data_IF_398412642653
#
_entry.id   IF_398412642653
#
_cell.length_a   1.000
_cell.length_b   1.000
_cell.length_c   1.000
_cell.angle_alpha   90.00
_cell.angle_beta   90.00
_cell.angle_gamma   90.00
#
_symmetry.space_group_name_H-M   'P 1'
#
loop_
_entity.id
_entity.type
_entity.pdbx_description
1 polymer ?
#
# COMPACT_ATOMS: atom_id res chain seq x y z
N UNK A 1 30.03 18.68 69.35
CA UNK A 1 29.27 20.06 69.71
C UNK A 1 28.43 20.77 67.70
N UNK A 2 29.03 20.03 66.83
CA UNK A 2 28.62 20.34 65.14
C UNK A 2 27.36 19.59 65.42
N UNK A 3 27.16 18.10 65.62
CA UNK A 3 26.30 17.06 65.36
C UNK A 3 25.30 17.80 66.10
N UNK A 4 25.22 18.36 67.35
CA UNK A 4 24.00 18.91 67.79
C UNK A 4 23.49 20.42 67.18
N UNK A 5 24.45 20.65 67.04
CA UNK A 5 23.41 21.82 65.90
C UNK A 5 22.86 21.99 64.93
N UNK A 6 22.87 20.87 64.30
CA UNK A 6 22.19 20.23 63.19
C UNK A 6 21.17 19.82 63.32
N UNK A 7 20.67 18.68 64.70
CA UNK A 7 19.21 18.26 65.07
C UNK A 7 18.41 19.74 65.57
N UNK A 8 18.93 20.95 65.89
CA UNK A 8 18.29 21.52 66.35
C UNK A 8 17.35 22.12 65.43
N UNK A 9 18.38 21.91 64.08
CA UNK A 9 17.79 22.85 62.50
C UNK A 9 16.74 21.77 62.15
N UNK A 10 16.77 20.57 62.81
CA UNK A 10 15.68 19.99 61.59
C UNK A 10 14.20 20.10 61.55
N UNK A 11 13.04 20.17 60.82
CA UNK A 11 12.07 20.76 61.36
C UNK A 11 10.93 19.69 61.97
N UNK A 12 11.94 18.45 62.47
CA UNK A 12 11.32 17.00 63.44
C UNK A 12 11.71 17.67 64.96
N UNK A 13 12.99 18.42 64.71
CA UNK A 13 13.50 18.98 66.18
C UNK A 13 12.63 20.18 66.58
N UNK A 14 11.97 21.27 66.00
CA UNK A 14 11.41 21.90 65.40
C UNK A 14 9.98 22.01 66.27
N UNK A 15 9.12 20.74 65.67
CA UNK A 15 7.72 20.16 66.03
C UNK A 15 7.79 19.59 67.00
N UNK A 16 8.43 18.81 67.61
CA UNK A 16 9.34 18.09 69.03
C UNK A 16 9.51 19.45 69.74
N UNK A 17 9.88 20.55 69.81
CA UNK A 17 9.65 20.96 70.79
C UNK A 17 8.26 21.78 70.76
N UNK A 18 7.47 22.28 69.82
CA UNK A 18 6.51 22.86 69.61
C UNK A 18 5.43 22.43 70.10
N UNK A 19 5.36 20.67 70.42
CA UNK A 19 4.52 19.74 70.54
C UNK A 19 4.96 19.47 72.30
N UNK A 20 5.98 19.45 72.86
CA UNK A 20 6.31 19.57 74.37
C UNK A 20 5.89 20.91 74.57
N UNK A 21 6.20 22.51 74.34
CA UNK A 21 5.68 23.38 75.16
C UNK A 21 4.46 23.51 75.01
N UNK A 22 3.51 23.12 74.05
CA UNK A 22 2.19 23.07 73.71
C UNK A 22 1.22 22.17 75.15
N UNK A 23 2.21 20.95 75.52
CA UNK A 23 1.65 19.88 76.09
C UNK A 23 1.88 20.61 77.71
N UNK A 24 2.39 21.48 78.02
CA UNK A 24 3.67 22.19 79.15
C UNK A 24 2.60 23.23 79.49
N UNK A 25 2.37 24.21 78.23
CA UNK A 25 1.48 25.08 78.19
C UNK A 25 -0.05 25.09 78.93
N UNK A 26 -0.27 24.05 77.76
CA UNK A 26 -2.20 23.79 77.95
C UNK A 26 -2.05 23.36 79.30
N UNK A 27 -1.07 22.21 79.44
CA UNK A 27 -1.36 21.06 80.94
C UNK A 27 -1.06 22.23 82.35
N UNK A 28 -0.45 22.86 82.36
CA UNK A 28 0.21 23.94 83.16
C UNK A 28 -0.94 25.25 83.06
N UNK A 29 -1.69 25.55 82.38
CA UNK A 29 -2.47 26.26 82.70
C UNK A 29 -4.03 25.77 83.08
N UNK A 30 -4.76 24.24 82.59
CA UNK A 30 -5.61 23.68 82.90
C UNK A 30 -5.35 23.46 84.42
N UNK A 31 -3.82 23.22 85.13
CA UNK A 31 -3.46 22.38 86.77
C UNK A 31 -4.05 23.80 87.62
N UNK A 32 -3.79 25.14 86.70
CA UNK A 32 -4.18 26.42 87.77
C UNK A 32 -5.94 26.37 88.08
N UNK A 33 -6.81 26.10 87.55
CA UNK A 33 -7.99 25.60 87.40
C UNK A 33 -8.18 24.80 88.50
N UNK A 34 -8.77 25.31 89.68
CA UNK A 34 -9.57 24.37 90.95
C UNK A 34 -10.60 22.79 90.54
N UNK A 35 -10.85 23.48 89.34
CA UNK A 35 -12.20 21.97 89.12
C UNK A 35 -11.46 21.31 88.35
N UNK A 36 -10.65 21.35 87.83
CA UNK A 36 -10.00 19.96 86.84
C UNK A 36 -8.82 19.24 87.64
N UNK A 37 -9.22 18.16 87.61
CA UNK A 37 -8.18 17.18 88.57
C UNK A 37 -7.17 16.63 87.16
N UNK A 38 -5.61 16.48 88.26
CA UNK A 38 -4.41 16.35 87.46
C UNK A 38 -4.48 15.51 86.23
N UNK A 39 -5.37 14.30 86.11
CA UNK A 39 -5.38 13.63 85.08
C UNK A 39 -5.99 14.04 83.96
N UNK A 40 -6.79 14.85 84.35
CA UNK A 40 -7.71 15.27 83.07
C UNK A 40 -7.01 16.76 82.25
N UNK A 41 -6.04 17.29 83.04
CA UNK A 41 -5.13 18.60 82.70
C UNK A 41 -3.83 17.53 81.65
N UNK A 42 -3.49 16.56 81.91
CA UNK A 42 -2.83 15.79 81.50
C UNK A 42 -2.90 14.68 80.62
N UNK A 43 -4.22 14.78 80.56
CA UNK A 43 -5.02 14.01 79.24
C UNK A 43 -5.21 15.32 77.42
N UNK A 44 -5.56 16.17 77.94
CA UNK A 44 -6.24 17.59 77.40
C UNK A 44 -4.79 18.07 76.83
N UNK A 45 -3.53 18.33 77.48
CA UNK A 45 -2.02 18.79 77.03
C UNK A 45 -1.52 17.81 76.42
N UNK A 46 -1.59 16.17 76.85
CA UNK A 46 -1.08 15.12 75.30
C UNK A 46 -2.00 15.17 74.53
N UNK A 47 -3.03 15.28 74.48
CA UNK A 47 -4.01 15.28 72.84
C UNK A 47 -3.55 16.85 72.30
N UNK A 48 -3.26 17.70 73.13
CA UNK A 48 -3.09 19.09 72.33
C UNK A 48 -1.28 18.92 71.69
N UNK A 49 -0.62 18.05 72.49
CA UNK A 49 0.67 17.93 72.07
C UNK A 49 0.88 16.89 70.94
N UNK A 50 0.05 15.65 70.83
CA UNK A 50 -0.11 14.78 69.94
C UNK A 50 -0.75 15.13 68.86
N UNK A 51 -1.60 16.45 68.60
CA UNK A 51 -2.07 16.92 67.69
C UNK A 51 -1.51 17.52 66.73
N UNK A 52 -0.26 18.20 67.32
CA UNK A 52 0.98 18.61 66.11
C UNK A 52 1.42 17.59 65.52
N UNK A 53 1.94 16.61 66.68
CA UNK A 53 2.24 15.56 65.58
C UNK A 53 2.04 14.65 64.88
N UNK A 54 0.80 14.46 64.67
CA UNK A 54 -0.16 14.15 63.75
C UNK A 54 -0.22 15.01 62.40
N UNK A 55 -0.27 16.07 62.58
CA UNK A 55 -0.41 17.35 61.75
C UNK A 55 0.72 17.09 61.10
N UNK A 56 2.15 17.09 61.78
CA UNK A 56 3.32 16.81 61.09
C UNK A 56 3.39 15.94 60.08
N UNK A 57 3.11 15.08 60.74
CA UNK A 57 3.37 13.44 60.17
C UNK A 57 2.34 13.34 58.92
N UNK A 58 1.28 14.07 58.64
CA UNK A 58 0.23 14.44 57.58
C UNK A 58 1.02 15.10 56.58
N UNK A 59 1.65 16.08 56.74
CA UNK A 59 2.17 17.10 56.13
C UNK A 59 3.56 16.63 55.72
N UNK A 60 4.34 15.64 56.46
CA UNK A 60 5.45 15.07 55.91
C UNK A 60 5.04 13.99 54.61
N UNK A 61 3.48 13.43 54.69
CA UNK A 61 3.67 12.46 54.18
C UNK A 61 2.90 12.54 52.86
N UNK A 62 2.16 14.17 52.44
CA UNK A 62 2.09 14.73 51.75
C UNK A 62 3.05 14.94 51.14
N UNK A 63 4.24 15.89 51.83
CA UNK A 63 5.12 15.96 50.93
C UNK A 63 6.15 15.08 50.39
N UNK A 64 5.96 13.72 51.11
CA UNK A 64 6.52 12.65 50.36
C UNK A 64 5.98 11.85 48.69
N UNK A 65 4.90 11.91 49.06
CA UNK A 65 3.86 11.84 48.03
C UNK A 65 3.93 12.51 46.89
N UNK A 66 3.89 14.04 46.87
CA UNK A 66 4.44 15.01 45.92
C UNK A 66 5.52 14.46 45.41
N UNK A 67 6.49 14.53 46.20
CA UNK A 67 7.99 13.98 45.64
C UNK A 67 7.72 12.72 44.69
N UNK A 68 7.28 12.10 45.14
CA UNK A 68 6.94 10.87 44.49
C UNK A 68 6.46 10.82 42.80
N UNK A 69 5.32 11.63 43.30
CA UNK A 69 4.04 11.69 41.93
C UNK A 69 5.16 12.64 40.35
N UNK A 70 6.23 13.63 41.63
CA UNK A 70 6.80 14.48 40.44
C UNK A 70 8.26 13.36 40.31
N UNK A 71 8.50 12.61 40.88
CA UNK A 71 9.53 11.95 40.39
C UNK A 71 8.95 10.55 39.00
N UNK A 72 7.70 10.05 39.23
CA UNK A 72 6.72 9.74 38.20
C UNK A 72 6.69 9.86 36.74
N UNK A 73 6.54 11.45 37.58
CA UNK A 73 6.16 11.93 36.28
C UNK A 73 7.17 12.41 35.37
N UNK A 74 8.61 12.87 35.75
CA UNK A 74 9.96 12.95 35.28
C UNK A 74 10.60 11.82 34.75
N UNK A 75 9.64 10.68 35.40
CA UNK A 75 10.30 8.98 34.63
C UNK A 75 8.87 8.73 33.44
N UNK A 76 8.18 9.52 33.69
CA UNK A 76 7.45 9.14 32.15
C UNK A 76 8.07 9.95 31.10
N UNK A 77 8.12 11.18 31.34
CA UNK A 77 8.18 12.37 30.38
C UNK A 77 9.19 11.80 29.65
N UNK A 78 10.90 11.03 30.33
CA UNK A 78 12.00 10.63 29.86
C UNK A 78 11.80 9.54 28.93
N UNK A 79 10.96 8.39 29.42
CA UNK A 79 9.88 7.52 28.64
C UNK A 79 9.93 8.07 27.65
N UNK A 80 8.66 8.61 27.59
CA UNK A 80 8.31 9.65 26.22
C UNK A 80 8.86 9.94 25.29
N UNK A 81 10.42 11.13 25.95
CA UNK A 81 10.98 11.36 25.09
C UNK A 81 12.31 9.93 24.25
N UNK A 82 12.55 9.13 25.46
CA UNK A 82 13.21 7.96 24.85
C UNK A 82 12.97 7.33 23.24
N UNK A 83 11.28 7.06 23.78
CA UNK A 83 10.08 6.53 22.41
C UNK A 83 10.43 7.65 21.20
N UNK A 84 10.00 8.58 21.81
CA UNK A 84 10.04 9.82 20.33
C UNK A 84 11.78 9.65 19.86
N UNK A 85 12.50 9.69 20.53
CA UNK A 85 14.23 9.41 19.83
C UNK A 85 14.54 8.45 19.30
N UNK A 86 13.92 7.27 19.68
CA UNK A 86 13.84 5.46 19.27
C UNK A 86 13.28 5.65 17.73
N UNK A 87 11.83 6.26 17.52
CA UNK A 87 11.44 6.71 16.76
C UNK A 87 12.10 7.20 15.64
N UNK A 88 12.03 8.57 15.77
CA UNK A 88 13.26 9.49 15.13
C UNK A 88 14.52 8.94 14.45
N UNK A 89 15.00 8.28 15.40
CA UNK A 89 16.21 7.59 14.85
C UNK A 89 15.76 6.35 13.82
N UNK A 90 14.76 5.29 13.81
CA UNK A 90 14.21 4.34 12.84
C UNK A 90 13.96 5.18 11.71
N UNK A 91 13.23 6.51 11.80
CA UNK A 91 12.74 7.04 10.31
C UNK A 91 14.10 7.70 9.57
N UNK A 92 15.19 8.10 10.39
CA UNK A 92 16.08 9.09 9.96
C UNK A 92 17.05 7.37 9.49
N UNK A 93 17.30 6.43 9.81
CA UNK A 93 18.01 5.18 8.87
C UNK A 93 16.71 4.74 7.69
N UNK A 94 15.61 4.69 7.87
CA UNK A 94 15.09 4.10 6.54
C UNK A 94 15.45 5.24 6.08
N UNK A 95 14.80 6.76 5.61
CA UNK A 95 15.13 7.27 4.75
C UNK A 95 17.12 7.50 3.93
N UNK A 96 18.02 7.22 5.03
CA UNK A 96 19.12 6.95 4.69
C UNK A 96 19.53 5.81 3.96
N UNK A 97 18.65 4.79 4.06
CA UNK A 97 18.32 3.48 3.57
C UNK A 97 17.70 3.88 2.31
N UNK A 98 16.68 4.23 2.07
CA UNK A 98 15.86 4.57 1.18
C UNK A 98 16.57 4.89 -0.28
N UNK A 99 17.24 6.56 0.12
CA UNK A 99 18.17 7.40 -0.74
C UNK A 99 18.53 6.72 -1.16
N UNK A 100 20.08 5.87 -0.48
CA UNK A 100 21.38 5.01 -0.99
C UNK A 100 20.63 3.88 -1.87
N UNK A 101 19.22 3.67 -1.42
CA UNK A 101 19.07 2.38 -2.66
C UNK A 101 18.86 3.13 -4.01
N UNK A 102 18.25 4.11 -4.10
CA UNK A 102 17.60 5.12 -5.17
C UNK A 102 19.25 5.10 -6.46
N UNK A 103 20.30 5.93 -5.66
CA UNK A 103 21.04 6.09 -5.80
C UNK A 103 21.74 5.04 -6.08
N UNK A 104 22.10 3.67 -5.40
CA UNK A 104 22.30 2.52 -6.06
C UNK A 104 21.34 1.85 -7.12
N UNK A 105 21.15 2.36 -7.79
CA UNK A 105 19.85 2.15 -8.83
C UNK A 105 20.48 2.52 -10.04
N UNK A 106 21.40 3.57 -9.94
CA UNK A 106 21.73 4.27 -10.98
C UNK A 106 23.18 3.64 -11.54
N UNK A 107 23.70 2.37 -10.66
CA UNK A 107 25.16 1.74 -10.77
C UNK A 107 24.81 0.74 -12.45
N UNK A 108 26.08 0.98 -12.85
CA UNK A 108 26.23 0.15 -13.67
C UNK A 108 26.26 -1.77 -13.66
N UNK A 109 26.73 -2.12 -12.45
CA UNK A 109 26.62 -3.15 -11.95
C UNK A 109 24.94 -3.82 -11.84
N UNK A 110 24.60 -4.64 -12.59
CA UNK A 110 23.70 -5.44 -12.40
C UNK A 110 22.78 -5.94 -10.95
N UNK A 111 24.19 -6.23 -10.40
CA UNK A 111 24.16 -6.98 -8.80
C UNK A 111 23.76 -5.95 -8.58
N UNK A 112 24.62 -4.69 -8.12
CA UNK A 112 23.92 -3.71 -7.24
C UNK A 112 22.65 -3.24 -7.35
N UNK A 113 22.56 -3.10 -8.76
CA UNK A 113 20.75 -2.28 -9.12
C UNK A 113 19.90 -3.43 -8.71
N UNK A 114 20.12 -4.69 -8.61
CA UNK A 114 19.14 -6.17 -7.96
C UNK A 114 18.75 -5.81 -6.26
N UNK A 115 20.53 -5.63 -5.69
CA UNK A 115 20.82 -5.44 -4.68
C UNK A 115 19.29 -4.52 -4.00
N UNK A 116 19.96 -3.52 -4.71
CA UNK A 116 19.43 -2.00 -4.55
C UNK A 116 17.33 -2.20 -4.19
N UNK A 117 17.15 -2.61 -5.33
CA UNK A 117 15.79 -3.18 -5.18
C UNK A 117 14.94 -4.28 -3.94
N UNK A 118 16.02 -4.91 -3.89
CA UNK A 118 15.40 -5.63 -3.01
C UNK A 118 15.70 -5.13 -0.91
N UNK A 119 16.65 -3.82 -1.02
CA UNK A 119 16.83 -3.29 -0.26
C UNK A 119 15.64 -2.00 -0.22
N UNK A 120 15.31 -1.64 -1.30
CA UNK A 120 14.04 -0.67 -1.15
C UNK A 120 12.64 -1.52 -1.11
N UNK A 121 12.36 -2.66 -1.70
CA UNK A 121 11.70 -3.62 -1.63
C UNK A 121 11.47 -3.91 0.60
N UNK A 122 12.62 -4.17 1.01
CA UNK A 122 12.65 -4.34 2.57
C UNK A 122 12.30 -3.10 3.04
N UNK A 123 12.45 -1.73 2.58
CA UNK A 123 12.16 -0.46 3.77
C UNK A 123 10.75 -0.78 3.19
N UNK A 124 9.85 -0.83 2.08
CA UNK A 124 8.39 -1.02 2.06
C UNK A 124 7.78 -1.98 3.28
N UNK A 125 8.16 -3.04 3.47
CA UNK A 125 7.64 -4.09 4.10
C UNK A 125 7.74 -3.65 5.10
N UNK A 126 8.75 -3.29 5.89
CA UNK A 126 9.15 -2.84 7.38
C UNK A 126 8.35 -0.80 7.67
N UNK A 127 8.28 -0.68 6.25
CA UNK A 127 7.47 0.46 6.27
C UNK A 127 6.46 1.24 5.62
N UNK A 128 5.38 0.46 6.02
CA UNK A 128 3.99 0.23 5.02
C UNK A 128 3.83 1.75 4.08
N UNK A 129 4.38 3.21 4.40
CA UNK A 129 3.94 4.21 4.45
C UNK A 129 5.44 4.21 2.88
N UNK A 130 6.34 3.61 2.81
CA UNK A 130 6.97 3.87 1.75
C UNK A 130 6.82 2.99 0.38
N UNK A 131 5.70 2.23 0.97
CA UNK A 131 5.64 1.25 -0.52
C UNK A 131 5.17 1.89 -1.98
N UNK A 132 3.87 2.84 -1.79
CA UNK A 132 3.94 3.84 -2.79
C UNK A 132 4.98 4.45 -3.83
N UNK A 133 5.84 4.74 -2.45
CA UNK A 133 7.08 5.48 -3.31
C UNK A 133 8.28 4.49 -3.75
N UNK A 134 8.32 3.39 -3.57
CA UNK A 134 9.16 2.33 -3.60
C UNK A 134 8.45 2.05 -5.06
N UNK A 135 7.12 1.62 -4.88
CA UNK A 135 6.52 1.44 -5.96
C UNK A 135 6.57 2.09 -7.49
N UNK A 136 6.61 3.31 -7.07
CA UNK A 136 6.82 4.66 -8.05
C UNK A 136 8.45 4.48 -8.52
N UNK A 137 9.25 3.91 -7.73
CA UNK A 137 10.62 4.09 -8.21
C UNK A 137 10.78 2.69 -9.14
N UNK A 138 10.59 1.58 -8.68
CA UNK A 138 10.27 0.48 -9.50
C UNK A 138 9.79 0.37 -10.78
N UNK A 139 8.53 1.16 -10.86
CA UNK A 139 7.63 1.38 -12.21
C UNK A 139 8.75 2.72 -13.05
N UNK A 140 8.59 3.72 -12.37
CA UNK A 140 10.14 4.55 -13.12
C UNK A 140 11.12 3.93 -13.55
N UNK A 141 11.65 2.71 -13.28
CA UNK A 141 12.97 2.13 -13.62
C UNK A 141 12.40 1.28 -14.92
N UNK A 142 10.96 0.39 -14.86
CA UNK A 142 10.96 -0.45 -15.76
C UNK A 142 10.34 0.32 -17.06
N UNK A 143 10.03 1.97 -16.74
CA UNK A 143 9.65 2.89 -18.08
C UNK A 143 10.89 3.75 -18.70
N UNK A 144 12.10 3.31 -18.12
CA UNK A 144 13.65 3.37 -18.87
C UNK A 144 13.39 3.02 -19.93
N UNK A 145 13.96 3.12 -21.82
CA UNK A 145 13.94 3.03 -22.85
C UNK A 145 14.93 1.51 -22.54
N UNK A 146 14.16 0.56 -23.13
CA UNK A 146 14.60 -0.90 -23.14
C UNK A 146 13.98 -1.25 -24.46
N UNK A 147 14.80 -1.75 -25.31
CA UNK A 147 14.86 -2.84 -26.74
C UNK A 147 15.21 -4.59 -26.22
N UNK A 148 15.10 -5.25 -26.75
CA UNK A 148 15.60 -6.45 -26.58
C UNK A 148 15.46 -7.18 -27.79
N UNK A 149 16.68 -8.33 -28.45
CA UNK A 149 16.36 -8.52 -30.08
C UNK A 149 14.88 -9.67 -30.13
N UNK A 150 14.81 -10.18 -28.71
CA UNK A 150 13.12 -10.98 -29.01
C UNK A 150 12.50 -10.04 -29.01
N UNK A 151 12.51 -8.84 -29.05
CA UNK A 151 11.06 -8.03 -29.17
C UNK A 151 10.83 -7.44 -30.69
N UNK A 152 11.83 -7.42 -31.53
CA UNK A 152 11.82 -7.08 -33.00
C UNK A 152 11.35 -8.16 -33.95
N UNK A 153 10.95 -9.54 -33.08
CA UNK A 153 10.31 -10.65 -34.17
C UNK A 153 9.14 -10.23 -34.45
N UNK A 154 8.58 -10.19 -35.67
CA UNK A 154 7.12 -10.08 -35.85
C UNK A 154 6.41 -11.61 -35.42
N UNK A 155 5.06 -11.93 -35.14
CA UNK A 155 4.43 -12.97 -34.52
C UNK A 155 4.24 -12.95 -32.63
N UNK A 156 3.15 -13.26 -32.68
CA UNK A 156 2.55 -13.63 -31.37
C UNK A 156 3.66 -14.76 -30.61
N UNK A 157 4.21 -14.20 -29.62
CA UNK A 157 4.94 -15.75 -28.76
C UNK A 157 3.76 -16.49 -27.83
N UNK A 158 3.73 -18.04 -28.90
CA UNK A 158 2.96 -18.98 -27.91
C UNK A 158 3.58 -19.42 -26.95
N UNK A 159 4.03 -19.35 -26.59
CA UNK A 159 4.88 -19.69 -25.05
C UNK A 159 6.00 -19.24 -24.50
N UNK A 160 5.89 -18.93 -22.89
CA UNK A 160 6.76 -18.23 -22.65
C UNK A 160 8.21 -18.83 -22.22
N UNK A 161 8.75 -19.94 -22.39
CA UNK A 161 9.74 -20.85 -22.78
C UNK A 161 10.07 -20.56 -24.47
N UNK A 162 9.25 -20.49 -25.20
CA UNK A 162 9.49 -20.75 -26.34
C UNK A 162 10.14 -19.02 -26.74
N UNK A 163 11.56 -18.72 -26.33
CA UNK A 163 12.66 -17.37 -27.15
C UNK A 163 12.94 -18.27 -28.29
N UNK A 164 12.90 -19.35 -29.21
CA UNK A 164 12.81 -19.44 -30.49
C UNK A 164 14.63 -19.19 -30.71
N UNK A 165 15.59 -19.38 -30.21
CA UNK A 165 17.03 -19.31 -30.44
C UNK A 165 17.62 -17.53 -30.52
N UNK A 166 16.52 -16.80 -29.92
CA UNK A 166 16.83 -15.65 -30.48
C UNK A 166 17.31 -14.69 -29.13
N UNK A 167 18.63 -14.85 -28.44
CA UNK A 167 19.34 -14.60 -27.43
C UNK A 167 19.90 -12.64 -27.82
N UNK A 168 19.22 -11.81 -26.51
CA UNK A 168 20.17 -10.49 -26.98
C UNK A 168 21.40 -10.32 -26.73
N UNK A 169 22.37 -8.77 -26.79
CA UNK A 169 23.05 -9.21 -26.32
C UNK A 169 23.47 -9.50 -24.78
N UNK A 170 24.46 -9.75 -24.59
CA UNK A 170 25.26 -9.87 -22.87
C UNK A 170 24.45 -9.22 -22.21
N UNK A 171 24.41 -7.62 -22.44
CA UNK A 171 24.06 -6.75 -21.62
C UNK A 171 22.43 -6.21 -21.57
N UNK A 172 21.65 -6.84 -23.17
CA UNK A 172 20.49 -7.01 -22.76
C UNK A 172 20.10 -7.85 -22.02
N UNK A 173 20.14 -9.26 -21.97
CA UNK A 173 19.94 -10.14 -21.38
C UNK A 173 20.18 -10.32 -19.40
N UNK A 174 21.49 -9.74 -19.51
CA UNK A 174 21.95 -8.97 -18.05
C UNK A 174 20.26 -7.97 -17.29
N UNK A 175 20.79 -7.03 -18.39
CA UNK A 175 19.10 -5.67 -18.21
C UNK A 175 17.83 -6.27 -17.71
N UNK A 176 17.32 -7.12 -18.97
CA UNK A 176 15.95 -7.76 -19.04
C UNK A 176 15.87 -9.00 -17.10
N UNK A 177 16.92 -9.33 -16.28
CA UNK A 177 16.93 -9.95 -15.56
C UNK A 177 16.77 -8.83 -14.27
N UNK A 178 17.20 -7.84 -14.77
CA UNK A 178 17.26 -6.89 -13.54
C UNK A 178 15.62 -6.17 -13.97
N UNK A 179 15.06 -6.00 -14.90
CA UNK A 179 13.54 -5.62 -15.18
C UNK A 179 13.06 -6.65 -14.52
N UNK A 180 12.94 -8.06 -14.52
CA UNK A 180 12.28 -9.20 -14.72
C UNK A 180 12.06 -9.79 -12.67
N UNK A 181 13.19 -8.93 -11.85
CA UNK A 181 13.49 -8.43 -11.19
C UNK A 181 12.50 -7.50 -10.09
N UNK A 182 12.66 -6.18 -11.13
CA UNK A 182 11.76 -5.16 -10.89
C UNK A 182 10.36 -5.90 -10.91
N UNK A 183 9.50 -6.34 -11.86
CA UNK A 183 8.48 -6.56 -11.95
C UNK A 183 7.90 -7.57 -10.90
N UNK A 184 8.81 -8.72 -10.51
CA UNK A 184 8.70 -9.26 -9.59
C UNK A 184 8.15 -8.79 -7.77
N UNK A 185 8.71 -8.36 -7.89
CA UNK A 185 8.99 -6.91 -6.20
C UNK A 185 8.33 -6.37 -6.53
N UNK A 186 7.20 -5.73 -7.97
CA UNK A 186 6.38 -5.14 -7.98
C UNK A 186 4.96 -5.78 -7.09
N UNK A 187 4.96 -7.05 -7.77
CA UNK A 187 3.83 -8.37 -7.45
C UNK A 187 3.99 -8.47 -5.98
N UNK A 188 5.00 -8.36 -5.53
CA UNK A 188 5.06 -8.99 -4.47
C UNK A 188 5.09 -8.22 -3.03
N UNK A 189 4.80 -6.71 -3.50
CA UNK A 189 4.28 -5.45 -2.84
C UNK A 189 2.98 -5.03 -2.98
N UNK A 190 2.15 -5.34 -3.65
CA UNK A 190 1.04 -5.77 -3.69
C UNK A 190 0.08 -6.19 -2.97
N UNK A 191 -0.73 -5.87 -2.44
CA UNK A 191 -1.07 -6.60 -1.48
C UNK A 191 -2.59 -7.83 -2.16
N UNK A 192 -3.25 -8.45 -1.57
CA UNK A 192 -4.22 -9.24 -2.52
C UNK A 192 -5.22 -8.58 -2.52
N UNK A 193 -5.89 -9.33 -3.55
CA UNK A 193 -7.38 -8.92 -4.33
C UNK A 193 -8.58 -9.11 -3.25
N UNK A 194 -8.17 -10.28 -2.34
CA UNK A 194 -9.13 -10.31 -0.96
C UNK A 194 -9.14 -9.46 0.19
N UNK A 195 -8.01 -8.79 0.52
CA UNK A 195 -7.86 -8.14 1.34
C UNK A 195 -8.34 -6.91 1.76
N UNK A 196 -9.22 -6.76 2.57
CA UNK A 196 -10.45 -6.08 2.38
C UNK A 196 -9.73 -4.34 2.90
N UNK A 197 -8.68 -4.79 3.72
CA UNK A 197 -7.85 -3.93 4.98
C UNK A 197 -6.64 -3.00 4.11
N UNK A 198 -6.19 -3.86 3.13
CA UNK A 198 -5.04 -3.34 2.73
C UNK A 198 -5.49 -1.92 1.82
N UNK A 199 -4.63 -1.39 1.65
CA UNK A 199 -5.13 -0.02 0.19
C UNK A 199 -4.72 -0.77 -0.87
N UNK A 200 -5.26 0.25 -2.02
CA UNK A 200 -4.81 -0.32 -3.79
C UNK A 200 -3.62 1.00 -3.78
N UNK A 201 -2.42 0.08 -4.58
CA UNK A 201 -1.61 0.72 -4.52
C UNK A 201 -1.72 0.91 -6.11
N UNK A 202 -1.47 2.64 -6.74
CA UNK A 202 -0.89 2.86 -7.62
C UNK A 202 0.02 2.09 -8.91
N UNK A 203 0.00 1.71 -10.02
CA UNK A 203 1.16 1.67 -11.10
C UNK A 203 1.10 1.90 -12.21
N UNK A 204 2.06 2.80 -12.31
CA UNK A 204 2.40 3.69 -13.65
C UNK A 204 3.60 3.46 -14.37
N UNK A 205 3.08 2.51 -15.14
CA UNK A 205 4.11 1.82 -16.49
C UNK A 205 4.02 2.18 -17.95
N UNK A 206 3.82 3.58 -18.08
CA UNK A 206 3.59 4.31 -19.09
C UNK A 206 4.41 4.26 -20.06
N UNK A 207 4.84 3.73 -21.04
CA UNK A 207 5.35 3.38 -22.11
C UNK A 207 6.98 2.84 -21.59
N UNK A 208 6.44 1.70 -20.77
CA UNK A 208 7.56 0.62 -20.14
C UNK A 208 7.57 -0.56 -21.11
N UNK A 209 8.64 -1.05 -21.38
CA UNK A 209 8.39 -2.66 -22.06
C UNK A 209 8.46 -3.61 -20.92
N UNK A 210 7.18 -4.87 -21.01
CA UNK A 210 7.54 -5.58 -19.34
C UNK A 210 7.03 -6.84 -20.26
N UNK A 211 7.69 -8.06 -19.54
CA UNK A 211 7.64 -9.00 -20.10
C UNK A 211 7.15 -10.08 -19.36
N UNK A 212 6.22 -11.01 -19.80
CA UNK A 212 5.76 -11.84 -18.60
C UNK A 212 5.14 -11.01 -17.62
N UNK A 213 4.35 -10.09 -17.12
CA UNK A 213 4.07 -9.50 -16.15
C UNK A 213 2.82 -10.37 -15.72
N UNK A 214 2.65 -11.17 -14.75
CA UNK A 214 1.42 -11.39 -13.68
C UNK A 214 1.43 -10.76 -12.77
N UNK A 215 -0.09 -9.40 -12.44
CA UNK A 215 -0.46 -9.46 -11.31
C UNK A 215 -1.44 -10.10 -11.13
N UNK A 216 -1.47 -11.00 -11.58
CA UNK A 216 -2.93 -12.45 -11.04
C UNK A 216 -3.22 -11.88 -8.89
N UNK A 217 -4.39 -12.19 -9.05
CA UNK A 217 -5.17 -11.97 -7.81
C UNK A 217 -4.40 -10.89 -6.85
N UNK A 218 -3.80 -9.71 -7.44
CA UNK A 218 -3.60 -8.33 -6.77
C UNK A 218 -4.29 -7.50 -6.73
N UNK A 219 -4.15 -6.60 -5.56
CA UNK A 219 -5.09 -5.44 -5.74
C UNK A 219 -4.57 -4.28 -5.45
N UNK A 220 -4.86 -3.60 -6.94
CA UNK A 220 -4.47 -2.27 -7.41
C UNK A 220 -5.24 -1.19 -7.34
N UNK A 221 -4.27 -0.02 -6.86
CA UNK A 221 -5.11 0.93 -7.13
C UNK A 221 -5.26 1.75 -8.46
N UNK A 222 -4.75 2.29 -9.27
CA UNK A 222 -4.69 2.92 -10.44
C UNK A 222 -3.99 2.10 -11.40
N UNK A 223 -4.03 1.73 -12.56
CA UNK A 223 -2.77 0.93 -13.64
C UNK A 223 -2.98 1.61 -14.63
N UNK A 224 -1.82 2.36 -15.20
CA UNK A 224 -1.00 3.05 -16.32
C UNK A 224 -0.73 1.80 -16.85
N UNK A 225 -0.40 1.32 -18.22
CA UNK A 225 -0.04 1.00 -19.61
C UNK A 225 0.06 1.45 -20.55
N UNK A 226 -0.31 2.75 -20.46
CA UNK A 226 -0.58 3.02 -21.98
C UNK A 226 0.61 3.23 -22.48
N UNK A 227 0.90 2.96 -24.02
CA UNK A 227 1.85 2.79 -25.07
C UNK A 227 2.75 1.62 -24.59
N UNK A 228 2.65 0.76 -23.23
CA UNK A 228 3.38 -0.11 -22.99
C UNK A 228 3.68 -1.03 -24.00
N UNK A 229 4.72 -1.50 -24.20
CA UNK A 229 5.37 -3.05 -24.58
C UNK A 229 4.90 -4.58 -24.14
N UNK A 230 3.75 -4.49 -24.37
CA UNK A 230 3.31 -5.94 -23.27
C UNK A 230 3.78 -7.43 -24.02
N UNK A 231 5.25 -7.90 -23.96
CA UNK A 231 5.59 -8.78 -24.25
C UNK A 231 5.05 -10.05 -23.77
N UNK A 232 5.61 -11.24 -24.83
CA UNK A 232 4.62 -12.44 -24.14
C UNK A 232 3.36 -12.67 -23.60
N UNK A 233 3.06 -12.69 -22.50
CA UNK A 233 2.00 -12.74 -21.78
C UNK A 233 2.07 -11.59 -20.75
N UNK A 234 0.59 -11.20 -20.04
CA UNK A 234 -0.03 -10.36 -19.20
C UNK A 234 -1.42 -10.83 -18.81
N UNK A 235 -0.89 -11.49 -16.99
CA UNK A 235 -1.84 -11.48 -16.71
C UNK A 235 -2.91 -10.58 -15.57
N UNK A 236 -3.64 -10.50 -15.31
CA UNK A 236 -4.53 -9.93 -14.09
C UNK A 236 -5.57 -10.44 -13.78
N UNK A 237 -5.66 -12.04 -14.08
CA UNK A 237 -6.54 -12.76 -13.64
C UNK A 237 -6.97 -12.33 -11.96
N UNK A 238 -7.95 -12.30 -11.70
CA UNK A 238 -8.80 -12.43 -9.72
C UNK A 238 -7.84 -11.07 -9.39
N UNK A 239 -7.38 -9.94 -10.18
CA UNK A 239 -7.40 -8.75 -9.65
C UNK A 239 -8.34 -8.01 -9.73
N UNK A 240 -8.24 -7.25 -8.23
CA UNK A 240 -9.19 -6.03 -7.98
C UNK A 240 -8.82 -4.85 -8.25
N UNK A 241 -9.21 -4.24 -9.06
CA UNK A 241 -8.50 -2.66 -9.81
C UNK A 241 -9.42 -2.02 -8.89
N UNK A 242 -9.05 -1.28 -8.03
CA UNK A 242 -9.99 -0.27 -7.18
C UNK A 242 -10.09 1.30 -8.49
N UNK A 243 -9.11 1.94 -8.75
CA UNK A 243 -8.88 3.05 -9.68
C UNK A 243 -9.28 2.64 -11.29
N UNK A 244 -8.99 3.85 -11.65
CA UNK A 244 -9.47 3.88 -13.99
C UNK A 244 -8.11 3.21 -13.94
N UNK A 245 -8.19 2.16 -14.74
CA UNK A 245 -7.03 1.31 -15.69
C UNK A 245 -7.26 1.89 -16.97
N UNK A 246 -5.98 2.29 -17.67
CA UNK A 246 -5.66 3.15 -19.16
C UNK A 246 -4.79 1.69 -19.76
N UNK A 247 -5.14 0.77 -20.63
CA UNK A 247 -4.12 -0.02 -21.48
C UNK A 247 -4.23 0.71 -22.69
N UNK A 248 -4.38 2.20 -22.94
CA UNK A 248 -4.80 3.26 -24.24
C UNK A 248 -3.54 2.70 -25.21
N UNK A 249 -3.29 2.24 -26.38
CA UNK A 249 -2.37 1.87 -27.25
C UNK A 249 -1.06 1.25 -26.92
N UNK A 250 -1.56 0.32 -25.79
CA UNK A 250 -0.59 -0.70 -25.46
C UNK A 250 -0.64 -1.95 -26.38
N UNK A 251 0.69 -2.64 -26.53
CA UNK A 251 0.99 -3.79 -27.53
C UNK A 251 1.44 -2.42 -29.07
N UNK A 252 1.50 -1.74 -29.42
CA UNK A 252 0.79 -1.00 -30.63
C UNK A 252 2.76 -1.05 -31.23
N UNK A 253 4.04 -0.91 -30.52
CA UNK A 253 5.15 -0.43 -30.75
C UNK A 253 5.76 -1.35 -31.55
N UNK A 254 5.75 -1.01 -32.82
CA UNK A 254 7.17 -1.83 -33.30
C UNK A 254 8.06 -3.13 -32.92
N UNK A 255 6.90 -4.26 -33.16
CA UNK A 255 7.28 -5.46 -33.44
C UNK A 255 6.46 -6.41 -32.91
N UNK A 256 6.53 -7.11 -31.49
CA UNK A 256 5.78 -8.22 -31.22
C UNK A 256 4.63 -7.76 -30.66
N UNK A 257 3.65 -8.08 -30.89
CA UNK A 257 2.12 -8.12 -30.25
C UNK A 257 2.19 -7.91 -28.98
N UNK A 258 1.26 -8.10 -28.39
CA UNK A 258 0.77 -8.66 -27.12
C UNK A 258 0.88 -10.03 -26.89
N UNK A 259 1.29 -10.85 -26.59
CA UNK A 259 0.78 -12.25 -26.31
C UNK A 259 0.09 -12.88 -25.55
N UNK A 260 -0.43 -13.56 -24.92
CA UNK A 260 -1.78 -13.59 -24.15
C UNK A 260 -2.11 -12.87 -23.58
N UNK A 261 -3.19 -12.52 -23.22
CA UNK A 261 -3.79 -11.06 -22.20
C UNK A 261 -5.03 -11.53 -21.58
N UNK A 262 -4.27 -11.90 -19.99
CA UNK A 262 -5.61 -12.70 -19.55
C UNK A 262 -6.24 -11.72 -17.99
N UNK A 263 -7.58 -11.64 -18.18
CA UNK A 263 -8.04 -10.65 -17.54
C UNK A 263 -9.90 -11.76 -16.65
N UNK A 264 -9.33 -12.81 -16.40
CA UNK A 264 -10.38 -13.59 -16.31
C UNK A 264 -10.66 -13.28 -14.70
N UNK A 265 -12.06 -12.71 -14.57
CA UNK A 265 -12.50 -12.92 -12.85
C UNK A 265 -11.98 -11.31 -12.08
N UNK A 266 -11.74 -10.92 -13.22
CA UNK A 266 -10.71 -9.33 -12.81
C UNK A 266 -12.11 -8.44 -12.60
N UNK A 267 -12.01 -7.51 -11.41
CA UNK A 267 -13.08 -6.94 -11.12
C UNK A 267 -12.36 -5.45 -12.12
N UNK A 268 -12.88 -4.56 -12.49
CA UNK A 268 -12.92 -2.95 -12.78
C UNK A 268 -13.67 -2.33 -12.00
N UNK A 269 -13.31 -1.69 -10.76
CA UNK A 269 -14.62 -0.85 -9.86
C UNK A 269 -14.65 0.65 -10.74
N UNK A 270 -13.97 1.36 -11.46
CA UNK A 270 -14.02 2.23 -12.36
C UNK A 270 -13.85 2.08 -13.93
N UNK A 271 -13.28 2.88 -14.61
CA UNK A 271 -13.05 3.20 -16.09
C UNK A 271 -11.83 2.33 -16.18
N UNK A 272 -12.10 1.71 -17.25
CA UNK A 272 -11.08 0.02 -18.19
C UNK A 272 -11.04 0.42 -19.58
N UNK A 273 -9.91 1.29 -20.19
CA UNK A 273 -9.90 1.80 -21.48
C UNK A 273 -8.59 1.31 -22.09
N UNK A 274 -9.20 0.59 -23.40
CA UNK A 274 -8.23 -0.46 -24.00
C UNK A 274 -7.90 0.42 -25.42
N UNK A 275 -8.69 1.76 -25.09
CA UNK A 275 -8.56 2.38 -26.81
C UNK A 275 -7.26 2.01 -27.51
N UNK A 276 -7.43 1.86 -28.92
CA UNK A 276 -5.75 1.39 -29.60
C UNK A 276 -5.27 0.62 -29.25
N UNK A 277 -5.43 -0.51 -28.22
CA UNK A 277 -4.60 -1.57 -28.01
C UNK A 277 -4.67 -2.92 -28.82
N UNK A 278 -3.30 -3.39 -29.26
CA UNK A 278 -3.48 -4.68 -30.40
C UNK A 278 -3.40 -5.90 -29.33
N UNK A 279 -3.85 -6.76 -28.83
CA UNK A 279 -4.09 -8.40 -28.85
C UNK A 279 -3.52 -9.04 -30.07
N UNK A 280 -2.15 -9.47 -29.97
CA UNK A 280 -1.59 -10.62 -31.15
C UNK A 280 -1.94 -11.99 -30.89
N UNK A 281 -2.08 -12.34 -29.52
CA UNK A 281 -2.52 -13.70 -29.25
C UNK A 281 -3.68 -13.63 -28.77
N UNK A 282 -4.21 -14.13 -28.33
CA UNK A 282 -5.33 -14.72 -27.20
C UNK A 282 -5.76 -13.70 -26.11
N UNK A 283 -7.09 -12.99 -25.86
CA UNK A 283 -7.75 -11.92 -25.14
C UNK A 283 -8.82 -12.64 -24.56
N UNK A 284 -8.63 -12.66 -23.08
CA UNK A 284 -9.09 -13.81 -22.24
C UNK A 284 -9.92 -12.85 -20.80
N UNK A 285 -11.07 -12.31 -21.19
CA UNK A 285 -11.72 -11.43 -20.52
C UNK A 285 -12.85 -12.48 -19.57
N UNK A 286 -12.53 -13.50 -19.58
CA UNK A 286 -14.30 -14.31 -18.94
C UNK A 286 -14.33 -14.29 -17.76
N UNK A 287 -15.28 -14.00 -17.06
CA UNK A 287 -16.26 -13.26 -16.01
C UNK A 287 -15.68 -12.13 -15.61
N UNK A 288 -14.86 -11.76 -16.25
CA UNK A 288 -14.73 -9.70 -15.44
C UNK A 288 -15.81 -9.20 -15.33
N UNK A 289 -15.20 -8.80 -14.72
CA UNK A 289 -16.68 -7.56 -14.19
C UNK A 289 -15.89 -5.93 -14.62
N UNK A 290 -16.90 -5.20 -15.62
CA UNK A 290 -16.58 -3.57 -15.59
C UNK A 290 -17.72 -3.05 -14.87
N UNK A 291 -17.49 -2.28 -13.50
CA UNK A 291 -17.99 -1.42 -13.32
C UNK A 291 -18.09 -0.04 -13.25
N UNK A 292 -17.30 0.23 -14.29
CA UNK A 292 -17.01 1.39 -14.84
C UNK A 292 -17.34 1.60 -16.33
N UNK A 293 -17.04 2.67 -17.19
CA UNK A 293 -17.58 2.97 -18.80
C UNK A 293 -15.99 2.13 -18.98
N UNK A 294 -16.05 1.36 -20.27
CA UNK A 294 -15.26 0.44 -20.95
C UNK A 294 -15.51 0.64 -21.94
N UNK A 295 -13.76 0.82 -22.70
CA UNK A 295 -13.75 1.49 -23.77
C UNK A 295 -12.80 0.81 -25.00
N UNK A 296 -13.28 -0.09 -25.75
CA UNK A 296 -12.31 -1.05 -26.65
C UNK A 296 -12.10 -0.01 -28.11
N UNK A 297 -12.21 1.42 -28.15
CA UNK A 297 -12.62 2.11 -29.29
C UNK A 297 -11.05 1.58 -30.04
N UNK A 298 -11.10 1.57 -31.29
CA UNK A 298 -10.00 1.20 -32.00
C UNK A 298 -9.23 0.23 -31.79
N UNK A 299 -9.63 -0.85 -31.04
CA UNK A 299 -8.79 -1.93 -30.07
C UNK A 299 -9.01 -2.75 -31.42
N UNK A 300 -7.58 -3.73 -31.58
CA UNK A 300 -7.26 -4.79 -32.12
C UNK A 300 -6.82 -6.19 -31.81
N UNK A 301 -8.04 -7.33 -32.29
CA UNK A 301 -7.83 -8.54 -31.46
C UNK A 301 -7.38 -9.24 -32.76
N UNK A 302 -6.16 -9.48 -32.69
CA UNK A 302 -5.26 -10.19 -34.02
C UNK A 302 -5.68 -11.85 -33.37
N UNK A 303 -5.75 -12.42 -32.32
CA UNK A 303 -6.16 -13.58 -31.77
C UNK A 303 -7.59 -13.84 -31.78
N UNK A 304 -7.74 -14.85 -30.69
CA UNK A 304 -9.48 -14.89 -30.07
C UNK A 304 -9.42 -13.69 -29.16
N UNK A 305 -10.92 -13.82 -29.48
CA UNK A 305 -11.45 -12.50 -27.79
C UNK A 305 -12.46 -13.55 -27.19
N UNK A 306 -12.30 -13.77 -26.21
CA UNK A 306 -13.08 -14.62 -25.06
C UNK A 306 -13.77 -13.75 -24.08
N UNK A 307 -14.94 -12.88 -24.32
CA UNK A 307 -15.72 -12.11 -23.36
C UNK A 307 -16.82 -12.60 -22.54
N UNK A 308 -16.62 -13.89 -22.46
CA UNK A 308 -17.99 -14.92 -22.24
C UNK A 308 -18.00 -14.78 -20.78
N UNK A 309 -19.51 -14.70 -20.06
CA UNK A 309 -20.18 -14.56 -19.12
C UNK A 309 -18.86 -13.13 -18.02
N UNK A 310 -19.10 -11.77 -19.26
CA UNK A 310 -18.43 -10.72 -18.73
C UNK A 310 -19.51 -9.82 -18.08
N UNK A 311 -19.21 -9.30 -16.88
CA UNK A 311 -20.34 -8.29 -16.29
C UNK A 311 -20.17 -6.92 -16.78
N UNK A 312 -21.40 -6.07 -17.36
CA UNK A 312 -20.68 -4.80 -17.68
C UNK A 312 -22.01 -4.04 -17.09
N UNK A 313 -21.67 -3.22 -16.00
CA UNK A 313 -22.91 -2.31 -15.24
C UNK A 313 -23.05 -1.05 -15.68
N UNK A 314 -22.05 -0.36 -16.29
CA UNK A 314 -22.27 0.94 -17.31
C UNK A 314 -21.92 0.46 -19.00
N UNK A 315 -21.36 1.72 -19.36
CA UNK A 315 -21.08 1.72 -21.13
C UNK A 315 -20.16 0.82 -21.54
N UNK A 316 -20.35 0.35 -22.63
CA UNK A 316 -19.03 -0.60 -23.59
C UNK A 316 -19.33 0.61 -25.01
N UNK A 317 -18.26 0.62 -25.33
CA UNK A 317 -17.81 0.99 -26.33
C UNK A 317 -16.73 0.09 -27.52
N UNK A 318 -17.28 -0.39 -28.34
CA UNK A 318 -16.66 -1.09 -29.19
C UNK A 318 -16.41 -0.44 -30.92
N UNK A 319 -16.61 0.86 -30.76
CA UNK A 319 -16.55 1.84 -31.88
C UNK A 319 -14.81 1.35 -32.81
N UNK A 320 -15.27 1.08 -33.97
CA UNK A 320 -13.89 0.69 -35.01
C UNK A 320 -13.39 -0.18 -34.28
N UNK A 321 -13.98 -1.50 -33.34
CA UNK A 321 -13.00 -2.44 -32.82
C UNK A 321 -12.76 -3.78 -33.88
N UNK A 322 -11.73 -4.26 -34.46
CA UNK A 322 -12.06 -5.71 -35.33
C UNK A 322 -11.29 -6.37 -34.04
N UNK A 323 -11.89 -7.68 -34.80
CA UNK A 323 -11.92 -8.96 -34.51
C UNK A 323 -11.34 -9.68 -35.58
N UNK A 324 -9.99 -10.35 -35.31
CA UNK A 324 -9.53 -11.18 -36.59
C UNK A 324 -9.44 -12.48 -35.89
N UNK A 325 -9.87 -13.31 -34.99
CA UNK A 325 -9.86 -14.53 -34.02
C UNK A 325 -11.58 -15.62 -34.45
N UNK A 326 -11.36 -15.71 -33.22
CA UNK A 326 -12.68 -16.66 -32.70
C UNK A 326 -12.94 -15.63 -31.66
N UNK A 327 -14.33 -14.77 -31.79
CA UNK A 327 -15.17 -14.34 -30.60
C UNK A 327 -16.28 -14.97 -29.87
N UNK A 328 -16.48 -14.63 -28.61
CA UNK A 328 -17.22 -14.87 -27.92
C UNK A 328 -17.38 -13.62 -26.84
N UNK A 329 -18.85 -13.39 -27.01
CA UNK A 329 -19.17 -11.75 -26.77
C UNK A 329 -20.84 -12.30 -26.23
N UNK A 330 -20.96 -13.27 -25.32
CA UNK A 330 -22.17 -13.50 -24.70
C UNK A 330 -21.68 -13.08 -23.28
N UNK A 331 -22.28 -12.21 -22.95
CA UNK A 331 -22.18 -11.22 -21.75
C UNK A 331 -23.19 -12.03 -20.76
N UNK A 332 -22.68 -12.04 -19.11
CA UNK A 332 -23.84 -12.64 -18.08
C UNK A 332 -24.51 -11.51 -18.22
N UNK A 333 -24.09 -10.20 -18.08
CA UNK A 333 -25.06 -8.68 -18.21
C UNK A 333 -24.42 -7.63 -18.93
N UNK A 334 -25.56 -7.37 -19.83
CA UNK A 334 -24.77 -6.64 -20.70
C UNK A 334 -24.51 -5.51 -20.43
N UNK A 335 -24.57 -4.13 -21.16
CA UNK A 335 -24.27 -2.82 -20.81
C UNK A 335 -25.07 -2.15 -21.30
N UNK A 336 -25.24 -0.70 -19.94
CA UNK A 336 -26.42 0.06 -20.14
C UNK A 336 -26.32 1.05 -21.41
N UNK A 337 -25.38 1.21 -22.16
CA UNK A 337 -25.22 1.58 -23.39
C UNK A 337 -24.28 0.84 -24.00
N UNK A 338 -24.29 0.70 -25.52
CA UNK A 338 -23.35 0.25 -25.88
C UNK A 338 -23.27 1.29 -27.70
N UNK A 339 -21.85 1.12 -27.96
CA UNK A 339 -21.46 1.65 -29.54
C UNK A 339 -20.73 0.51 -30.04
N UNK A 340 -21.65 0.29 -31.10
CA UNK A 340 -20.62 -0.82 -32.30
C UNK A 340 -20.62 -0.41 -33.91
N UNK A 341 -20.49 1.22 -33.40
CA UNK A 341 -20.14 1.94 -34.86
C UNK A 341 -18.99 1.43 -35.61
N UNK A 342 -19.19 0.86 -36.48
CA UNK A 342 -17.99 -0.31 -37.47
C UNK A 342 -16.95 -1.23 -36.74
N UNK A 343 -17.66 -1.77 -35.86
CA UNK A 343 -17.30 -2.88 -35.29
C UNK A 343 -17.41 -4.12 -36.31
N UNK A 344 -15.93 -4.73 -36.28
CA UNK A 344 -15.51 -5.24 -37.84
C UNK A 344 -15.41 -6.93 -37.18
N UNK A 345 -15.56 -8.14 -37.59
CA UNK A 345 -15.40 -9.17 -37.17
C UNK A 345 -14.69 -10.09 -38.85
N UNK A 346 -14.28 -11.22 -38.76
CA UNK A 346 -13.93 -12.10 -39.41
C UNK A 346 -14.84 -13.10 -39.91
N UNK A 347 -15.49 -13.36 -40.73
CA UNK A 347 -16.87 -14.17 -40.70
C UNK A 347 -16.19 -15.28 -41.10
N UNK A 348 -15.55 -15.98 -41.33
CA UNK A 348 -14.87 -16.99 -41.35
C UNK A 348 -14.37 -17.87 -40.32
N UNK A 349 -14.65 -17.09 -38.79
CA UNK A 349 -14.17 -17.45 -37.71
C UNK A 349 -15.53 -17.91 -37.08
N UNK A 350 -15.39 -18.59 -35.89
CA UNK A 350 -16.36 -18.86 -34.78
C UNK A 350 -16.86 -17.72 -33.92
N UNK A 351 -18.32 -17.06 -34.10
CA UNK A 351 -18.86 -16.06 -33.65
C UNK A 351 -19.79 -16.01 -32.56
N UNK A 352 -19.99 -15.85 -31.38
CA UNK A 352 -20.80 -16.00 -30.68
C UNK A 352 -21.07 -14.56 -30.37
N UNK A 353 -22.30 -14.35 -30.34
CA UNK A 353 -22.85 -12.98 -30.25
C UNK A 353 -23.81 -13.16 -29.49
N UNK A 354 -24.90 -11.72 -28.36
CA UNK A 354 -25.59 -11.86 -27.75
C UNK A 354 -26.96 -11.88 -28.65
N UNK A 355 -28.45 -12.34 -28.45
CA UNK A 355 -29.36 -12.73 -29.42
C UNK A 355 -29.78 -11.46 -30.33
N UNK A 356 -29.89 -10.32 -29.08
CA UNK A 356 -29.80 -9.03 -30.09
C UNK A 356 -28.89 -8.44 -30.91
N UNK A 357 -27.98 -9.37 -31.31
CA UNK A 357 -26.34 -8.57 -32.71
C UNK A 357 -27.02 -9.35 -33.49
N UNK A 358 -26.58 -9.05 -34.51
CA UNK A 358 -26.29 -9.89 -36.02
C UNK A 358 -25.18 -9.42 -36.59
N UNK A 359 -25.13 -10.35 -37.97
CA UNK A 359 -23.87 -9.87 -38.40
C UNK A 359 -24.32 -9.41 -40.10
N UNK A 360 -23.60 -8.21 -40.27
CA UNK A 360 -24.09 -7.24 -41.49
C UNK A 360 -22.71 -7.35 -42.62
N UNK A 361 -23.00 -8.39 -43.91
CA UNK A 361 -21.69 -8.71 -44.43
C UNK A 361 -21.31 -7.43 -45.14
N UNK A 362 -19.97 -7.11 -45.53
CA UNK A 362 -19.43 -6.60 -46.52
C UNK A 362 -18.78 -6.51 -47.42
N UNK A 363 -18.76 -5.52 -48.73
CA UNK A 363 -18.14 -6.12 -50.06
C UNK A 363 -16.57 -6.13 -49.89
N UNK A 364 -16.04 -6.28 -49.06
CA UNK A 364 -14.67 -6.84 -48.76
C UNK A 364 -14.29 -8.08 -47.88
N UNK A 365 -15.51 -9.14 -47.96
CA UNK A 365 -15.15 -10.33 -47.25
C UNK A 365 -15.30 -10.15 -45.57
N UNK A 366 -15.49 -9.07 -45.27
CA UNK A 366 -15.46 -8.82 -43.68
C UNK A 366 -17.40 -8.91 -43.21
N UNK A 367 -17.32 -8.64 -42.19
CA UNK A 367 -19.02 -8.26 -41.51
C UNK A 367 -18.89 -7.64 -40.54
N UNK A 368 -20.13 -6.95 -39.63
CA UNK A 368 -19.91 -5.92 -39.32
C UNK A 368 -20.68 -6.48 -38.30
N UNK A 369 -20.85 -6.08 -37.21
CA UNK A 369 -22.13 -6.38 -35.65
C UNK A 369 -23.02 -5.22 -35.57
N UNK A 370 -23.85 -5.64 -35.86
CA UNK A 370 -24.64 -4.25 -35.49
C UNK A 370 -26.01 -5.07 -34.68
N UNK A 371 -26.63 -3.92 -34.03
CA UNK A 371 -28.09 -4.54 -33.36
C UNK A 371 -29.31 -4.62 -34.32
N UNK A 372 -29.87 -5.87 -34.06
CA UNK A 372 -31.00 -6.42 -34.43
C UNK A 372 -32.07 -5.56 -34.98
#
# INVERSE_FOLDING_TARGET
>A
VAKLRVLVKSPLAGTFALSLLLLVAVGGWLLKDPNTTRSEALKTGGLAGGAIVALYALWLNDRRRRVEERRQEIERQRHDLEMRRTEQDRERISDERFAKSVELLGNDADQVRVGAMHALAGVARSRPEYTQTVLDVLCSYLRRPYTHACYEQSGPATDPHDRDGVTGTPEQELELQVRLTAQRLIVDLLPEADDAKAPGYDLDLTGAAVEYLDLSGRKIGKILLRYAGLHSSTNLSGCRILGPAYFTAAGSTRGRLIGSFRCRDTTFQQRAWFSGTIFGAKADFRGATFAGETNFKYAVFAGDADLKDVTFTNGLSLHQTRFGGHVDLTFKQAPKSLELYNTMVDPDQEIALPPEWKLEPLRDGKARIVVA
#
